data_IF_794944995802
#
_entry.id   IF_794944995802
#
_cell.length_a   1.000
_cell.length_b   1.000
_cell.length_c   1.000
_cell.angle_alpha   90.00
_cell.angle_beta   90.00
_cell.angle_gamma   90.00
#
_symmetry.space_group_name_H-M   'P 1'
#
loop_
_entity.id
_entity.type
_entity.pdbx_description
1 polymer ?
#
# COMPACT_ATOMS: atom_id res chain seq x y z
N UNK A 1 21.30 17.08 1.34
CA UNK A 1 21.40 17.41 0.32
C UNK A 1 20.19 16.73 -0.50
N UNK A 2 19.38 17.00 -1.25
CA UNK A 2 18.49 16.02 -2.00
C UNK A 2 18.91 16.17 -3.32
N UNK A 3 19.20 14.98 -3.89
CA UNK A 3 19.43 15.07 -5.30
C UNK A 3 19.04 15.80 -6.34
N UNK A 4 19.42 15.76 -7.41
CA UNK A 4 19.05 16.89 -8.43
C UNK A 4 18.23 16.50 -9.10
N UNK A 5 17.09 16.94 -9.75
CA UNK A 5 15.92 16.11 -10.60
C UNK A 5 16.12 15.90 -11.58
N UNK A 6 16.33 14.68 -12.00
CA UNK A 6 16.96 14.13 -13.57
C UNK A 6 15.80 14.19 -14.53
N UNK A 7 16.26 14.21 -15.85
CA UNK A 7 15.39 14.01 -16.70
C UNK A 7 15.37 12.51 -17.12
N UNK A 8 13.98 12.21 -17.49
CA UNK A 8 13.42 10.46 -17.93
C UNK A 8 14.60 9.70 -18.04
N UNK A 9 14.93 8.45 -17.33
CA UNK A 9 15.98 7.31 -16.87
C UNK A 9 16.57 7.30 -18.44
N UNK A 10 16.09 7.74 -19.60
CA UNK A 10 16.71 7.71 -21.02
C UNK A 10 17.98 8.40 -21.22
N UNK A 11 17.66 9.61 -20.65
CA UNK A 11 18.31 11.10 -20.98
C UNK A 11 19.37 11.38 -19.87
N UNK A 12 19.00 10.68 -18.27
CA UNK A 12 19.53 11.17 -17.06
C UNK A 12 20.33 12.61 -17.19
N UNK A 13 20.00 13.79 -18.18
CA UNK A 13 20.62 14.50 -18.07
C UNK A 13 20.26 15.63 -16.89
N UNK A 14 20.41 16.59 -16.24
CA UNK A 14 19.76 17.40 -15.19
C UNK A 14 18.43 17.88 -15.65
N UNK A 15 17.17 17.78 -14.98
CA UNK A 15 15.51 18.06 -15.24
C UNK A 15 15.09 19.92 -14.43
N UNK A 16 15.53 20.13 -15.53
CA UNK A 16 15.41 21.81 -15.62
C UNK A 16 14.39 22.18 -15.92
N UNK A 17 13.15 21.30 -16.63
CA UNK A 17 11.74 21.96 -16.97
C UNK A 17 10.73 20.82 -16.54
N UNK A 18 10.00 21.60 -15.22
CA UNK A 18 9.12 20.99 -14.90
C UNK A 18 7.73 20.58 -15.51
N UNK A 19 6.78 19.71 -15.53
CA UNK A 19 6.04 19.17 -16.16
C UNK A 19 4.69 20.37 -15.78
N UNK A 20 3.99 21.35 -16.37
CA UNK A 20 3.04 21.99 -16.07
C UNK A 20 2.12 21.38 -15.48
N UNK A 21 1.62 19.99 -15.94
CA UNK A 21 0.35 19.04 -15.82
C UNK A 21 0.68 18.25 -14.11
N UNK A 22 1.57 17.75 -13.36
CA UNK A 22 2.03 17.80 -12.34
C UNK A 22 1.84 18.30 -11.21
N UNK A 23 1.07 19.35 -11.35
CA UNK A 23 0.81 20.03 -10.32
C UNK A 23 -0.62 19.88 -9.26
N UNK A 24 0.35 19.16 -8.19
CA UNK A 24 -0.01 18.75 -6.72
C UNK A 24 -0.05 17.26 -7.17
N UNK A 25 0.79 16.29 -7.90
CA UNK A 25 0.89 15.22 -7.66
C UNK A 25 2.69 15.33 -6.91
N UNK A 26 2.56 14.04 -6.22
CA UNK A 26 3.59 13.73 -5.22
C UNK A 26 4.92 13.16 -5.96
N UNK A 27 4.84 12.57 -6.98
CA UNK A 27 5.52 12.61 -8.39
C UNK A 27 6.12 13.37 -9.04
N UNK A 28 7.04 14.40 -8.67
CA UNK A 28 6.79 15.63 -10.38
C UNK A 28 7.93 14.80 -10.75
N UNK A 29 7.33 15.40 -12.73
CA UNK A 29 8.23 14.73 -13.76
C UNK A 29 9.04 16.04 -13.92
N UNK A 30 10.32 15.86 -14.28
CA UNK A 30 11.79 16.83 -14.84
C UNK A 30 12.09 16.26 -16.09
N UNK A 31 12.39 17.47 -16.63
CA UNK A 31 12.60 17.46 -17.94
C UNK A 31 13.94 18.01 -18.70
N UNK A 32 14.98 17.77 -19.04
CA UNK A 32 15.86 18.77 -19.66
C UNK A 32 15.45 19.93 -21.14
N UNK A 33 14.37 19.00 -21.74
CA UNK A 33 14.36 19.58 -22.55
C UNK A 33 12.28 19.58 -23.24
N UNK A 34 11.84 20.31 -24.00
CA UNK A 34 10.62 20.03 -24.27
C UNK A 34 10.14 18.93 -24.89
N UNK A 35 11.36 19.07 -25.80
CA UNK A 35 11.73 17.20 -26.71
C UNK A 35 11.31 16.09 -25.89
N UNK A 36 12.29 16.12 -24.62
CA UNK A 36 12.21 15.18 -23.79
C UNK A 36 10.89 14.98 -23.07
N UNK A 37 9.97 15.95 -22.76
CA UNK A 37 8.81 15.74 -22.44
C UNK A 37 7.61 15.71 -23.37
N UNK A 38 7.67 15.31 -24.37
CA UNK A 38 6.89 15.17 -25.84
C UNK A 38 6.91 13.69 -25.77
N UNK A 39 8.38 13.17 -26.18
CA UNK A 39 8.83 11.86 -26.18
C UNK A 39 8.32 10.76 -25.20
N UNK A 40 8.62 11.30 -23.81
CA UNK A 40 8.26 10.77 -22.53
C UNK A 40 6.68 11.04 -22.56
N UNK A 41 6.13 11.84 -22.83
CA UNK A 41 4.69 12.08 -22.98
C UNK A 41 3.39 10.97 -22.79
N UNK A 42 4.03 9.65 -24.26
CA UNK A 42 3.40 8.92 -24.52
C UNK A 42 3.05 7.68 -22.99
N UNK A 43 4.19 7.75 -22.29
CA UNK A 43 4.41 7.21 -21.06
C UNK A 43 3.85 8.23 -20.16
N UNK A 44 4.28 9.38 -19.79
CA UNK A 44 3.94 9.93 -18.79
C UNK A 44 2.71 10.30 -18.74
N UNK A 45 1.67 10.49 -19.81
CA UNK A 45 0.20 11.25 -19.78
C UNK A 45 -0.90 10.10 -18.71
N UNK A 46 -0.44 8.97 -18.56
CA UNK A 46 -0.51 7.93 -17.66
C UNK A 46 -1.05 7.96 -16.64
N UNK A 47 0.05 9.00 -15.65
CA UNK A 47 0.88 9.06 -14.40
C UNK A 47 0.69 10.28 -14.01
N UNK A 48 0.74 11.17 -15.22
CA UNK A 48 0.19 12.59 -15.11
C UNK A 48 -0.71 13.35 -13.94
N UNK A 49 0.12 13.92 -12.78
CA UNK A 49 -0.79 14.37 -11.82
C UNK A 49 -1.64 13.31 -11.03
N UNK A 50 -1.07 12.42 -11.28
CA UNK A 50 -2.21 11.45 -10.19
C UNK A 50 -1.07 11.06 -8.96
N UNK A 51 -1.85 10.79 -7.45
CA UNK A 51 -1.19 10.39 -6.76
C UNK A 51 -0.67 8.98 -6.24
N UNK A 52 0.25 9.54 -5.56
CA UNK A 52 0.80 7.79 -4.99
C UNK A 52 0.97 8.41 -3.11
N UNK A 53 1.43 6.51 -3.02
CA UNK A 53 1.58 6.99 -1.68
C UNK A 53 2.75 5.93 -1.22
N UNK A 54 3.57 6.85 -0.05
CA UNK A 54 4.69 5.88 0.16
C UNK A 54 4.21 5.13 1.48
N UNK A 55 5.20 4.16 1.21
CA UNK A 55 4.44 2.62 2.17
C UNK A 55 6.05 3.00 2.42
N UNK A 56 6.32 2.30 4.28
CA UNK A 56 7.45 1.72 4.80
C UNK A 56 6.70 0.39 5.35
N UNK A 57 7.81 -0.57 4.83
CA UNK A 57 7.48 -2.13 4.64
C UNK A 57 8.49 -2.15 6.14
N UNK A 58 8.06 -3.11 6.56
CA UNK A 58 8.58 -3.55 8.23
C UNK A 58 8.54 -5.16 8.72
N UNK A 59 9.61 -5.73 8.07
CA UNK A 59 9.36 -7.34 8.57
C UNK A 59 9.22 -7.41 10.21
N UNK A 60 8.02 -8.20 10.77
CA UNK A 60 8.03 -8.48 12.01
C UNK A 60 8.57 -9.56 12.47
N UNK A 61 9.36 -9.24 13.55
CA UNK A 61 10.66 -10.21 14.29
C UNK A 61 11.75 -10.61 13.78
N UNK A 62 11.91 -9.13 12.30
CA UNK A 62 13.55 -9.38 12.49
C UNK A 62 13.78 -7.93 12.79
N UNK A 63 14.49 -8.37 14.27
CA UNK A 63 15.75 -7.21 14.81
C UNK A 63 16.82 -7.34 14.65
N UNK A 64 17.71 -8.34 14.10
CA UNK A 64 19.06 -8.43 13.59
C UNK A 64 19.60 -8.92 12.41
N UNK A 65 19.08 -8.53 11.34
CA UNK A 65 19.12 -7.25 10.79
C UNK A 65 17.63 -6.64 10.77
N UNK A 66 17.36 -5.18 11.05
CA UNK A 66 15.73 -4.66 11.00
C UNK A 66 15.62 -4.71 9.49
N UNK A 67 14.77 -5.63 8.98
CA UNK A 67 14.31 -5.47 7.30
C UNK A 67 13.38 -4.45 7.10
N UNK A 68 13.71 -3.36 6.70
CA UNK A 68 12.60 -2.42 5.95
C UNK A 68 12.80 -1.71 4.74
N UNK A 69 11.95 -2.09 4.00
CA UNK A 69 11.64 -1.42 2.86
C UNK A 69 11.02 -0.24 2.38
N UNK A 70 11.29 0.93 1.85
CA UNK A 70 10.37 2.40 1.62
C UNK A 70 10.16 2.34 -0.01
N UNK A 71 8.64 2.61 -0.32
CA UNK A 71 8.38 2.56 -1.63
C UNK A 71 7.13 3.52 -1.75
N UNK A 72 6.89 4.27 -3.13
CA UNK A 72 5.89 4.56 -3.37
C UNK A 72 4.75 3.50 -4.21
N UNK A 73 3.78 3.76 -4.15
CA UNK A 73 2.90 3.06 -4.71
C UNK A 73 1.40 3.87 -5.60
N UNK A 74 1.09 4.09 -6.85
CA UNK A 74 0.15 5.00 -7.19
C UNK A 74 -1.23 4.64 -6.83
N UNK A 75 -2.23 5.60 -6.22
CA UNK A 75 -3.19 5.60 -5.69
C UNK A 75 -4.26 4.52 -6.42
N UNK A 76 -4.19 4.34 -7.57
CA UNK A 76 -4.84 3.67 -8.35
C UNK A 76 -4.75 2.09 -8.89
N UNK A 77 -3.61 1.75 -7.85
CA UNK A 77 -3.61 0.25 -7.80
C UNK A 77 -4.37 -0.56 -7.14
N UNK A 78 -4.16 -1.63 -7.20
CA UNK A 78 -5.46 -2.49 -6.35
C UNK A 78 -4.44 -3.34 -5.29
N UNK A 79 -5.22 -4.06 -4.30
CA UNK A 79 -4.31 -4.32 -3.30
C UNK A 79 -3.53 -5.78 -4.11
N UNK A 80 -4.13 -6.49 -5.24
CA UNK A 80 -2.91 -7.45 -5.69
C UNK A 80 -1.91 -7.05 -6.35
N UNK A 81 -2.13 -5.92 -6.88
CA UNK A 81 -0.84 -4.81 -7.66
C UNK A 81 0.07 -4.13 -6.01
N UNK A 82 -0.48 -4.51 -5.22
CA UNK A 82 0.38 -3.72 -3.85
C UNK A 82 1.02 -5.14 -3.32
N UNK A 83 0.55 -6.34 -3.84
CA UNK A 83 0.74 -7.79 -3.19
C UNK A 83 2.47 -7.57 -3.89
N UNK A 84 2.25 -7.44 -5.28
CA UNK A 84 3.03 -7.42 -6.38
C UNK A 84 4.41 -7.13 -6.37
N UNK A 85 4.05 -5.83 -5.80
CA UNK A 85 5.18 -4.61 -5.42
C UNK A 85 5.83 -4.82 -4.14
N UNK A 86 5.23 -5.80 -2.99
CA UNK A 86 6.15 -6.70 -2.20
C UNK A 86 6.72 -7.44 -2.12
N UNK A 87 6.00 -8.58 -2.85
CA UNK A 87 6.80 -9.63 -3.82
C UNK A 87 8.10 -9.15 -4.34
N UNK A 88 8.33 -8.54 -4.74
CA UNK A 88 9.69 -7.34 -5.47
C UNK A 88 10.23 -6.98 -4.73
N UNK A 89 9.74 -6.15 -3.63
CA UNK A 89 10.71 -5.37 -2.66
C UNK A 89 11.34 -6.04 -2.03
N UNK A 90 10.76 -7.57 -1.44
CA UNK A 90 11.38 -8.29 -0.57
C UNK A 90 12.39 -9.52 -1.49
N UNK A 91 12.82 -9.53 -2.72
CA UNK A 91 13.42 -9.75 -3.14
C UNK A 91 13.12 -11.47 -3.96
N UNK A 92 12.26 -10.86 -4.95
CA UNK A 92 11.83 -12.04 -5.73
C UNK A 92 11.04 -13.02 -4.96
N UNK A 93 9.88 -13.07 -4.12
CA UNK A 93 9.45 -14.01 -3.47
C UNK A 93 8.96 -14.68 -4.56
N UNK A 94 8.49 -15.66 -4.95
CA UNK A 94 7.81 -16.70 -6.18
C UNK A 94 5.76 -16.18 -6.19
N UNK A 95 5.69 -15.66 -5.44
CA UNK A 95 3.99 -15.49 -5.24
C UNK A 95 3.14 -16.78 -5.20
N UNK A 96 4.25 -17.91 -4.27
CA UNK A 96 3.62 -19.06 -4.92
C UNK A 96 2.77 -19.53 -3.36
N UNK A 97 2.78 -18.41 -2.50
CA UNK A 97 2.35 -19.09 -1.24
C UNK A 97 0.79 -17.73 -0.95
N UNK A 98 -0.20 -18.41 -0.07
CA UNK A 98 -1.16 -17.53 0.30
C UNK A 98 -1.26 -16.57 0.68
N UNK A 99 -1.68 -15.36 0.89
CA UNK A 99 -1.63 -14.13 1.40
C UNK A 99 -3.04 -13.08 1.87
N UNK A 100 -2.53 -12.73 3.05
CA UNK A 100 -4.04 -11.74 3.31
C UNK A 100 -3.46 -10.42 3.48
N UNK A 101 -4.27 -9.73 3.43
CA UNK A 101 -4.23 -7.97 3.92
C UNK A 101 -4.78 -7.74 5.26
N UNK A 102 -4.66 -7.17 6.30
CA UNK A 102 -5.63 -7.26 7.97
C UNK A 102 -5.41 -5.64 8.37
N UNK A 103 -6.54 -5.18 8.45
CA UNK A 103 -6.00 -3.55 9.18
C UNK A 103 -6.96 -4.19 10.73
N UNK A 104 -5.66 -4.24 12.06
CA UNK A 104 -5.92 -4.31 13.10
C UNK A 104 -6.00 -3.52 13.92
N UNK A 105 -7.00 -3.52 15.34
CA UNK A 105 -6.88 -2.28 16.63
C UNK A 105 -5.53 -3.11 17.42
N UNK A 106 -5.05 -2.22 17.35
CA UNK A 106 -4.32 -2.14 18.56
C UNK A 106 -4.86 -2.62 19.84
N UNK A 107 -4.29 -3.82 20.08
CA UNK A 107 -4.70 -4.34 21.38
C UNK A 107 -3.01 -4.60 22.48
N UNK A 108 -3.43 -4.34 23.30
CA UNK A 108 -2.47 -4.25 24.59
C UNK A 108 -2.01 -5.77 24.43
N UNK A 109 -2.44 -6.74 23.92
CA UNK A 109 -1.87 -8.09 24.63
C UNK A 109 -1.10 -8.49 23.82
N UNK A 110 0.22 -9.41 24.56
CA UNK A 110 1.85 -9.87 24.04
C UNK A 110 1.07 -10.58 22.46
N UNK A 111 1.50 -10.71 21.67
CA UNK A 111 1.39 -10.78 20.37
C UNK A 111 1.80 -12.69 20.29
N UNK A 112 1.18 -13.58 20.51
CA UNK A 112 1.04 -15.05 20.67
C UNK A 112 0.46 -15.12 18.56
N UNK A 113 0.99 -16.16 18.05
CA UNK A 113 0.58 -16.70 16.69
C UNK A 113 -1.04 -16.98 16.79
N UNK A 114 -1.38 -17.36 18.04
CA UNK A 114 -3.21 -17.93 18.32
C UNK A 114 -3.86 -16.85 18.95
N UNK A 115 -3.39 -15.92 18.88
CA UNK A 115 -4.28 -14.76 19.87
C UNK A 115 -5.34 -13.92 19.03
N UNK A 116 -6.31 -14.50 19.04
CA UNK A 116 -7.66 -13.29 18.69
C UNK A 116 -7.48 -12.20 18.01
N UNK A 117 -7.09 -12.03 16.37
CA UNK A 117 -6.32 -11.14 15.77
C UNK A 117 -7.87 -9.72 15.88
N UNK A 118 -8.01 -8.70 16.22
CA UNK A 118 -8.85 -7.89 16.29
C UNK A 118 -8.99 -7.33 14.85
N UNK A 119 -8.82 -7.93 13.89
CA UNK A 119 -8.79 -7.80 12.61
C UNK A 119 -10.39 -6.92 12.09
N UNK A 120 -10.59 -5.69 11.40
CA UNK A 120 -11.77 -5.13 11.50
C UNK A 120 -11.82 -5.44 9.93
N UNK A 121 -10.78 -4.89 8.93
CA UNK A 121 -11.07 -5.32 8.00
C UNK A 121 -9.83 -6.32 7.09
N UNK A 122 -10.04 -7.38 6.42
CA UNK A 122 -9.83 -8.39 5.63
C UNK A 122 -9.90 -8.02 3.94
N UNK A 123 -8.82 -8.18 3.34
CA UNK A 123 -8.31 -8.30 1.83
C UNK A 123 -7.64 -9.43 1.80
N UNK A 124 -8.37 -10.17 0.46
CA UNK A 124 -7.75 -11.31 0.05
C UNK A 124 -8.22 -11.99 -1.36
N UNK A 125 -7.16 -12.29 -2.10
CA UNK A 125 -7.60 -13.45 -3.29
C UNK A 125 -9.39 -13.69 -3.35
N UNK A 126 -10.16 -13.36 -4.67
CA UNK A 126 -11.39 -14.09 -5.09
C UNK A 126 -11.72 -15.23 -4.40
N UNK A 127 -10.91 -15.89 -4.80
CA UNK A 127 -11.16 -17.58 -4.62
C UNK A 127 -11.18 -17.93 -2.95
N UNK A 128 -10.28 -17.42 -1.92
CA UNK A 128 -10.63 -17.42 -0.54
C UNK A 128 -11.57 -17.17 0.06
N UNK A 129 -12.47 -16.06 -0.65
CA UNK A 129 -13.43 -15.85 -0.11
C UNK A 129 -14.57 -16.72 0.10
N UNK A 130 -14.53 -17.86 -1.38
CA UNK A 130 -15.67 -18.35 -0.88
C UNK A 130 -15.60 -19.62 -0.25
N UNK A 131 -14.62 -19.89 0.29
CA UNK A 131 -14.50 -20.66 1.39
C UNK A 131 -14.70 -20.62 2.71
N UNK A 132 -14.79 -19.18 2.87
CA UNK A 132 -15.08 -18.90 4.16
C UNK A 132 -16.94 -18.58 4.16
N UNK A 133 -17.19 -18.45 3.51
CA UNK A 133 -18.94 -17.87 2.95
C UNK A 133 -19.98 -18.89 3.00
N UNK A 134 -19.02 -20.19 2.44
CA UNK A 134 -19.93 -21.27 2.01
C UNK A 134 -19.88 -22.34 3.15
N UNK A 135 -18.92 -21.77 4.18
CA UNK A 135 -18.98 -23.35 5.27
C UNK A 135 -19.97 -22.63 6.79
N UNK A 136 -21.34 -23.58 6.76
CA UNK A 136 -22.55 -23.51 7.29
C UNK A 136 -21.52 -23.54 9.02
N UNK A 137 -22.20 -22.62 9.41
CA UNK A 137 -21.66 -22.55 11.21
C UNK A 137 -21.46 -23.63 11.81
N UNK A 138 -20.86 -24.14 12.78
CA UNK A 138 -20.64 -25.52 12.97
C UNK A 138 -21.07 -25.85 14.47
N UNK A 139 -21.92 -26.51 15.15
CA UNK A 139 -22.84 -26.31 16.45
C UNK A 139 -21.59 -26.19 17.47
N UNK A 140 -21.49 -25.21 18.39
CA UNK A 140 -21.06 -25.18 19.37
C UNK A 140 -20.10 -24.26 19.83
N UNK A 141 -19.60 -24.00 18.10
CA UNK A 141 -18.52 -22.74 18.06
C UNK A 141 -19.26 -21.31 18.09
N UNK A 142 -18.35 -20.25 19.03
CA UNK A 142 -18.71 -18.98 19.12
C UNK A 142 -19.33 -18.37 17.59
N UNK A 143 -19.93 -17.21 18.12
CA UNK A 143 -20.49 -16.26 16.87
C UNK A 143 -19.48 -15.89 16.14
N UNK A 144 -19.14 -16.26 14.75
CA UNK A 144 -17.62 -15.51 14.04
C UNK A 144 -17.86 -13.44 14.36
N UNK A 145 -17.32 -12.93 14.79
CA UNK A 145 -17.07 -12.17 15.00
C UNK A 145 -17.34 -11.06 13.27
N UNK A 146 -17.94 -10.09 13.15
CA UNK A 146 -18.34 -9.80 11.82
C UNK A 146 -16.63 -9.01 11.40
N UNK A 147 -15.92 -9.70 10.53
CA UNK A 147 -14.96 -9.07 9.97
C UNK A 147 -14.97 -8.68 8.70
N UNK A 148 -15.09 -7.19 8.02
CA UNK A 148 -15.13 -6.49 6.58
C UNK A 148 -14.29 -7.14 5.86
N UNK A 149 -14.69 -8.30 5.04
CA UNK A 149 -13.90 -8.94 3.91
C UNK A 149 -14.19 -7.72 2.18
N UNK A 150 -12.62 -7.80 1.69
CA UNK A 150 -12.90 -7.01 0.50
C UNK A 150 -12.10 -7.89 -0.51
N UNK A 151 -12.41 -7.94 -1.76
CA UNK A 151 -11.34 -8.66 -2.85
C UNK A 151 -10.00 -7.51 -3.04
N UNK A 152 -9.26 -8.11 -3.45
CA UNK A 152 -8.19 -7.63 -3.55
C UNK A 152 -7.49 -7.15 -4.97
N UNK A 153 -8.31 -7.63 -5.84
CA UNK A 153 -8.64 -7.56 -7.11
C UNK A 153 -9.12 -6.29 -8.04
N UNK A 154 -10.39 -5.82 -6.94
CA UNK A 154 -10.97 -4.91 -7.17
C UNK A 154 -11.10 -3.53 -6.54
N UNK A 155 -10.20 -3.59 -5.06
CA UNK A 155 -10.33 -2.41 -4.48
C UNK A 155 -9.25 -1.97 -4.56
N UNK A 156 -9.05 -0.80 -4.71
CA UNK A 156 -8.14 0.01 -4.94
C UNK A 156 -7.51 0.95 -3.77
N UNK A 157 -6.37 1.35 -3.94
CA UNK A 157 -5.70 1.71 -2.89
C UNK A 157 -6.35 2.95 -2.28
N UNK A 158 -6.35 3.45 -3.26
CA UNK A 158 -7.61 5.40 -3.41
C UNK A 158 -9.00 4.77 -1.90
N UNK A 159 -9.67 3.31 -2.10
CA UNK A 159 -10.91 3.50 -1.73
C UNK A 159 -10.11 3.89 0.33
N UNK A 160 -9.57 3.51 0.38
CA UNK A 160 -9.14 3.11 1.32
C UNK A 160 -8.14 4.25 1.91
N UNK A 161 -7.23 4.79 1.56
CA UNK A 161 -6.04 5.77 1.66
C UNK A 161 -6.40 7.42 1.45
N UNK A 162 -7.38 7.37 0.27
CA UNK A 162 -7.99 8.74 0.39
C UNK A 162 -9.07 9.53 1.15
N UNK A 163 -9.18 10.83 1.55
CA UNK A 163 -9.87 11.13 2.15
C UNK A 163 -11.24 10.76 1.80
N UNK A 164 -11.56 10.71 0.79
CA UNK A 164 -13.48 10.30 0.50
C UNK A 164 -13.21 8.99 0.05
N UNK A 165 -11.84 7.88 0.28
CA UNK A 165 -12.16 6.62 0.34
C UNK A 165 -13.42 5.75 0.97
N UNK A 166 -14.00 4.94 0.24
CA UNK A 166 -15.20 4.01 0.82
C UNK A 166 -15.50 3.52 2.11
N UNK A 167 -14.05 3.24 2.40
CA UNK A 167 -13.61 1.80 3.38
C UNK A 167 -12.74 3.22 4.49
N UNK A 168 -12.04 4.10 4.06
CA UNK A 168 -11.38 5.24 4.79
C UNK A 168 -11.66 5.20 6.57
N UNK A 169 -13.10 5.31 6.79
CA UNK A 169 -13.53 5.13 8.11
C UNK A 169 -13.70 3.96 8.61
N UNK A 170 -13.44 2.94 7.80
CA UNK A 170 -12.96 1.11 8.79
C UNK A 170 -11.57 1.62 8.93
N UNK A 171 -10.50 2.06 7.95
CA UNK A 171 -9.53 1.53 8.40
C UNK A 171 -8.83 2.93 9.64
N UNK A 172 -9.37 3.96 9.21
CA UNK A 172 -8.72 4.97 10.16
C UNK A 172 -10.30 5.89 10.79
N UNK A 173 -10.65 5.34 11.57
CA UNK A 173 -12.36 5.65 12.77
C UNK A 173 -11.50 7.02 12.88
N UNK A 174 -10.34 7.12 13.77
CA UNK A 174 -10.07 8.56 14.74
C UNK A 174 -9.31 9.21 13.68
N UNK A 175 -9.31 9.47 12.14
CA UNK A 175 -8.78 10.25 11.05
C UNK A 175 -7.21 9.36 11.31
N UNK A 176 -6.73 8.30 12.09
CA UNK A 176 -5.65 7.94 12.44
C UNK A 176 -5.84 6.68 11.35
N UNK A 177 -4.92 6.18 10.80
CA UNK A 177 -4.60 5.02 10.70
C UNK A 177 -4.55 3.55 11.01
N UNK A 178 -5.19 2.69 11.09
CA UNK A 178 -4.92 1.27 11.76
C UNK A 178 -3.72 0.88 11.28
N UNK A 179 -2.80 -0.02 11.69
CA UNK A 179 -1.90 -0.69 11.20
C UNK A 179 -2.35 -1.98 10.57
N UNK A 180 -1.91 -1.72 9.11
CA UNK A 180 -2.23 -2.97 7.89
C UNK A 180 -0.86 -3.81 7.75
N UNK A 181 -1.48 -4.98 8.39
CA UNK A 181 -0.40 -6.28 8.65
C UNK A 181 -0.66 -6.84 6.56
N UNK A 182 0.67 -7.26 6.42
CA UNK A 182 0.39 -8.15 5.19
C UNK A 182 0.63 -9.73 5.91
N UNK A 183 0.43 -10.52 5.58
CA UNK A 183 0.74 -11.89 6.12
C UNK A 183 0.87 -12.58 4.60
N UNK A 184 1.84 -13.35 4.45
CA UNK A 184 2.36 -14.19 3.72
C UNK A 184 3.19 -15.35 3.67
N UNK A 185 2.62 -16.42 3.34
CA UNK A 185 3.08 -18.02 3.70
C UNK A 185 2.50 -18.22 5.14
N UNK A 186 1.70 -17.94 5.61
CA UNK A 186 1.39 -18.05 7.08
C UNK A 186 2.34 -18.06 8.59
N UNK A 187 3.47 -17.96 8.12
CA UNK A 187 4.71 -17.80 9.09
C UNK A 187 5.04 -16.61 8.57
N UNK A 188 5.20 -15.69 7.51
CA UNK A 188 5.99 -14.27 7.56
C UNK A 188 4.81 -13.54 7.55
N UNK A 189 5.29 -12.27 8.22
CA UNK A 189 4.21 -11.12 8.60
C UNK A 189 5.12 -10.24 8.72
N UNK A 190 4.26 -9.15 7.80
CA UNK A 190 5.08 -8.07 7.85
C UNK A 190 4.12 -6.62 8.48
N UNK A 191 4.90 -5.40 8.75
CA UNK A 191 3.74 -4.91 8.88
C UNK A 191 4.10 -3.37 7.54
N UNK A 192 2.72 -2.36 7.44
CA UNK A 192 2.76 -1.76 6.57
C UNK A 192 2.31 -0.69 7.27
N UNK A 193 3.38 0.77 7.09
CA UNK A 193 2.85 2.17 7.74
C UNK A 193 3.24 2.93 6.82
N UNK A 194 1.99 3.55 6.23
CA UNK A 194 1.49 4.85 5.13
C UNK A 194 2.59 5.77 6.23
N UNK A 195 3.39 6.23 5.57
CA UNK A 195 4.34 7.40 5.91
C UNK A 195 2.89 8.64 5.51
N UNK A 196 3.17 9.57 6.54
CA UNK A 196 1.90 10.52 6.42
C UNK A 196 2.80 11.80 6.03
N UNK A 197 2.98 11.89 4.34
CA UNK A 197 3.46 13.24 4.51
C UNK A 197 2.47 14.61 4.76
N UNK A 198 3.53 14.69 5.65
CA UNK A 198 3.22 16.19 6.28
C UNK A 198 3.45 16.83 4.90
N UNK A 199 2.43 17.41 4.57
CA UNK A 199 2.88 18.69 4.04
C UNK A 199 3.26 19.83 5.45
N UNK A 200 4.26 20.04 4.51
CA UNK A 200 5.14 21.29 5.40
C UNK A 200 4.18 22.27 5.03
N UNK A 201 3.16 22.59 5.45
CA UNK A 201 2.36 23.68 5.32
C UNK A 201 3.86 24.92 5.83
N UNK A 202 4.48 25.36 4.38
CA UNK A 202 5.12 27.15 4.70
C UNK A 202 4.23 27.77 5.06
N UNK A 203 3.45 28.48 6.06
CA UNK A 203 3.20 29.43 6.19
C UNK A 203 4.56 30.43 5.84
N UNK A 204 3.54 31.56 5.43
CA UNK A 204 4.39 32.75 4.75
C UNK A 204 4.60 33.49 6.46
#
# INVERSE_FOLDING_TARGET
>A
MSSPATCNSFCQNPGTLRCTRCKGANLKRFYCSAACQSWDWKFHKQYCSKKAYTFELTLLGSSNPDIKRVFDIPAWFTFRQLHYTIQYAMGLWNCTHLHEFSFQRLSNSHRNLLTPRHDILKIMPADHLKDEFDMPPMPGMPPRRHVFKEREESLLLSDIFDPAGRLRCIAAPDEEFLPLIYLYDFGVCINLYRRRLSMLMSSM
#
